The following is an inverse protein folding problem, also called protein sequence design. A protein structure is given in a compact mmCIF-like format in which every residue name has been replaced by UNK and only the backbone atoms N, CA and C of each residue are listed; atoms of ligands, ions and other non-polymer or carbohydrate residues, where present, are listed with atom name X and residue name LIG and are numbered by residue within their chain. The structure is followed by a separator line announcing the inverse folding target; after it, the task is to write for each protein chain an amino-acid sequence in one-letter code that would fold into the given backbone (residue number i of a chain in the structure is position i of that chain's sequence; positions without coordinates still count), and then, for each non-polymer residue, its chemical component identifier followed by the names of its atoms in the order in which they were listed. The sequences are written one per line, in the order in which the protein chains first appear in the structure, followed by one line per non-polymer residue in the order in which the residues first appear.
data_IF_063036228245
#
_entry.id   IF_063036228245
#
_cell.length_a   1.000
_cell.length_b   1.000
_cell.length_c   1.000
_cell.angle_alpha   90.00
_cell.angle_beta   90.00
_cell.angle_gamma   90.00
#
_symmetry.space_group_name_H-M   'P 1'
#
loop_
_entity.id
_entity.type
_entity.pdbx_description
1 polymer ?
#
# COMPACT_ATOMS: atom_id res chain seq x y z
N UNK A 1 13.78 -14.37 -12.28
CA UNK A 1 13.76 -13.31 -13.23
C UNK A 1 15.06 -13.12 -14.58
N UNK A 2 14.69 -12.83 -15.78
CA UNK A 2 15.62 -12.89 -16.58
C UNK A 2 16.65 -11.52 -16.59
N UNK A 3 18.02 -12.31 -16.58
CA UNK A 3 19.13 -11.36 -16.15
C UNK A 3 19.25 -10.72 -14.72
N UNK A 4 18.53 -10.97 -13.61
CA UNK A 4 18.50 -10.19 -12.52
C UNK A 4 18.63 -10.64 -11.13
N UNK A 5 20.13 -11.60 -11.28
CA UNK A 5 20.26 -12.60 -10.49
C UNK A 5 19.82 -12.26 -8.67
N UNK A 6 19.79 -10.42 -8.55
CA UNK A 6 19.81 -10.36 -7.27
C UNK A 6 18.22 -10.45 -7.00
N UNK A 7 17.25 -10.30 -7.74
CA UNK A 7 16.19 -10.39 -7.33
C UNK A 7 15.31 -12.06 -7.32
N UNK A 8 16.05 -12.53 -8.29
CA UNK A 8 16.31 -13.72 -8.18
C UNK A 8 16.15 -14.43 -6.65
N UNK A 9 17.92 -13.85 -6.28
CA UNK A 9 17.96 -13.99 -4.34
C UNK A 9 17.03 -13.84 -3.34
N UNK A 10 16.10 -12.39 -3.49
CA UNK A 10 15.27 -12.09 -3.10
C UNK A 10 13.95 -12.92 -2.84
N UNK A 11 13.40 -13.54 -4.21
CA UNK A 11 12.03 -14.15 -4.60
C UNK A 11 12.47 -15.47 -4.64
N UNK A 12 13.37 -15.85 -4.65
CA UNK A 12 13.23 -17.63 -4.79
C UNK A 12 14.01 -18.11 -3.14
N UNK A 13 13.44 -19.13 -3.16
CA UNK A 13 14.55 -19.82 -2.01
C UNK A 13 14.15 -21.32 -2.18
N UNK A 14 15.70 -22.09 -1.75
CA UNK A 14 16.33 -23.21 -2.40
C UNK A 14 16.09 -24.19 -0.97
N UNK A 15 15.55 -25.24 -0.52
CA UNK A 15 15.05 -26.14 0.20
C UNK A 15 16.22 -26.76 0.38
N UNK A 16 16.46 -27.63 1.72
CA UNK A 16 17.66 -28.99 1.93
C UNK A 16 17.28 -29.80 0.63
N UNK A 17 16.39 -29.84 0.33
CA UNK A 17 16.14 -31.16 -0.96
C UNK A 17 16.17 -30.52 -2.29
N UNK A 18 16.74 -29.77 -2.37
CA UNK A 18 16.53 -29.21 -3.81
C UNK A 18 15.84 -28.40 -4.27
N UNK A 19 14.47 -28.10 -3.92
CA UNK A 19 13.75 -27.68 -4.44
C UNK A 19 13.57 -26.14 -4.37
N UNK A 20 13.33 -25.30 -5.34
CA UNK A 20 13.02 -24.35 -5.59
C UNK A 20 11.84 -23.60 -5.08
N UNK A 21 11.39 -22.69 -4.28
CA UNK A 21 10.10 -22.36 -4.23
C UNK A 21 9.92 -20.57 -4.17
N UNK A 22 9.11 -20.13 -5.29
CA UNK A 22 8.95 -18.66 -5.33
C UNK A 22 8.16 -18.09 -3.94
N UNK A 23 8.61 -16.97 -3.43
CA UNK A 23 7.92 -16.14 -2.50
C UNK A 23 7.07 -15.39 -3.11
N UNK A 24 5.62 -15.59 -2.46
CA UNK A 24 4.67 -14.83 -3.23
C UNK A 24 4.47 -13.44 -2.88
N UNK A 25 5.30 -13.07 -1.47
CA UNK A 25 4.68 -12.05 -0.11
C UNK A 25 3.55 -11.87 0.34
N UNK A 26 2.90 -13.24 0.08
CA UNK A 26 1.27 -13.31 0.56
C UNK A 26 1.62 -13.81 2.21
N UNK A 27 0.68 -12.89 3.21
CA UNK A 27 0.93 -13.96 4.41
C UNK A 27 -0.16 -14.58 4.54
N UNK A 28 0.30 -15.40 4.96
CA UNK A 28 -0.94 -16.93 4.93
C UNK A 28 -0.86 -17.44 6.67
N UNK A 29 -1.92 -17.88 7.72
CA UNK A 29 -2.21 -18.66 8.15
C UNK A 29 -2.56 -20.35 8.31
N UNK A 30 -1.77 -21.38 8.93
CA UNK A 30 -2.44 -22.61 8.93
C UNK A 30 -3.60 -22.59 10.04
N UNK A 31 -4.87 -22.84 9.92
CA UNK A 31 -5.84 -23.37 10.63
C UNK A 31 -5.68 -25.12 11.44
N UNK A 32 -6.57 -25.18 12.39
CA UNK A 32 -6.67 -26.43 13.06
C UNK A 32 -6.76 -27.51 12.48
N UNK A 33 -7.55 -27.51 10.77
CA UNK A 33 -7.89 -27.93 10.18
C UNK A 33 -6.39 -28.96 9.26
N UNK A 34 -5.74 -28.01 9.17
CA UNK A 34 -4.94 -27.64 8.38
C UNK A 34 -4.48 -26.91 7.19
N UNK A 35 -5.89 -26.05 6.95
CA UNK A 35 -6.20 -25.25 5.66
C UNK A 35 -5.42 -23.61 5.82
N UNK A 36 -5.02 -23.62 4.27
CA UNK A 36 -4.36 -22.13 4.27
C UNK A 36 -5.13 -20.91 4.09
N UNK A 37 -5.45 -20.37 5.23
CA UNK A 37 -5.92 -18.84 5.18
C UNK A 37 -5.33 -17.78 4.92
N UNK A 38 -5.58 -17.18 3.97
CA UNK A 38 -4.80 -15.49 3.48
C UNK A 38 -5.27 -14.81 4.36
N UNK A 39 -4.57 -13.75 5.37
CA UNK A 39 -4.12 -13.14 5.91
C UNK A 39 -3.74 -11.55 5.12
N UNK A 40 -3.53 -11.80 4.25
CA UNK A 40 -3.10 -10.61 3.25
C UNK A 40 -1.52 -10.49 2.68
N UNK A 41 -1.17 -9.06 2.60
CA UNK A 41 0.43 -9.54 1.54
C UNK A 41 0.97 -8.70 2.56
N UNK A 42 2.90 -9.14 2.99
CA UNK A 42 3.83 -8.83 3.42
C UNK A 42 4.26 -7.03 3.17
N UNK A 43 4.14 -6.84 1.05
CA UNK A 43 3.98 -5.59 0.65
C UNK A 43 2.67 -4.91 1.00
N UNK A 44 2.94 -3.49 0.65
CA UNK A 44 1.45 -2.43 0.53
C UNK A 44 0.99 -2.68 -1.08
N UNK A 45 1.02 -3.93 -1.29
CA UNK A 45 0.13 -4.10 -2.68
C UNK A 45 -1.43 -4.44 -2.03
N UNK A 46 -2.20 -4.23 -3.12
CA UNK A 46 -3.77 -4.79 -3.13
C UNK A 46 -4.41 -4.88 -4.36
N UNK A 47 -5.38 -5.37 -4.55
CA UNK A 47 -6.05 -5.72 -5.94
C UNK A 47 -7.16 -4.76 -5.89
N UNK A 48 -7.26 -4.04 -6.76
CA UNK A 48 -8.69 -3.57 -6.62
C UNK A 48 -9.45 -3.42 -8.41
N UNK A 49 -10.69 -3.94 -8.28
CA UNK A 49 -11.42 -3.99 -9.58
C UNK A 49 -10.21 -5.09 -10.63
N UNK A 50 -9.23 -6.09 -10.24
CA UNK A 50 -8.37 -7.09 -10.76
C UNK A 50 -7.08 -6.02 -11.06
N UNK A 51 -6.87 -5.06 -11.01
CA UNK A 51 -5.59 -4.60 -10.72
C UNK A 51 -4.96 -4.85 -9.91
N UNK A 52 -2.99 -4.74 -10.42
CA UNK A 52 -2.66 -4.85 -8.94
C UNK A 52 -2.39 -3.70 -8.60
N UNK A 53 -1.91 -2.89 -7.54
CA UNK A 53 -1.79 -1.69 -7.19
C UNK A 53 -0.78 -1.51 -6.06
N UNK A 54 0.35 -1.13 -6.32
CA UNK A 54 1.35 -0.77 -5.31
C UNK A 54 0.72 0.78 -4.62
N UNK A 55 0.37 0.90 -3.35
CA UNK A 55 0.47 2.17 -2.95
C UNK A 55 1.26 2.98 -2.77
N UNK A 56 2.65 2.50 -2.66
CA UNK A 56 3.94 3.21 -2.52
C UNK A 56 3.91 4.16 -3.41
N UNK A 57 3.51 3.96 -5.00
CA UNK A 57 3.40 4.56 -5.97
C UNK A 57 3.08 5.78 -6.09
N UNK A 58 1.39 5.37 -5.49
CA UNK A 58 0.39 6.80 -5.90
C UNK A 58 1.21 7.88 -4.27
N UNK A 59 1.82 6.92 -3.17
CA UNK A 59 2.35 7.94 -2.49
C UNK A 59 3.35 8.91 -2.92
N UNK A 60 4.07 7.99 -3.86
CA UNK A 60 5.35 8.79 -4.02
C UNK A 60 5.11 9.53 -5.58
N UNK A 61 4.07 9.70 -6.04
CA UNK A 61 3.49 10.69 -6.92
C UNK A 61 3.03 11.79 -6.21
N UNK A 62 2.18 11.55 -5.32
CA UNK A 62 2.20 12.46 -4.21
C UNK A 62 2.43 13.18 -3.84
N UNK A 63 3.91 12.61 -2.92
CA UNK A 63 4.93 12.87 -2.40
C UNK A 63 5.46 14.27 -2.62
N UNK A 64 5.58 14.12 -4.09
CA UNK A 64 6.35 14.56 -5.73
C UNK A 64 5.20 16.18 -5.88
N UNK A 65 3.90 15.95 -5.63
CA UNK A 65 3.00 17.18 -5.46
C UNK A 65 3.58 18.21 -4.56
N UNK A 66 4.10 17.76 -3.31
CA UNK A 66 4.49 18.43 -2.18
C UNK A 66 5.84 18.58 -2.01
N UNK A 67 6.80 18.45 -3.04
CA UNK A 67 8.29 18.53 -2.68
C UNK A 67 8.67 17.92 -1.88
N UNK A 68 8.26 16.82 -1.58
CA UNK A 68 8.57 16.09 -0.17
C UNK A 68 8.45 17.11 0.93
N UNK A 69 7.86 17.89 1.09
CA UNK A 69 7.79 18.18 2.75
C UNK A 69 6.52 18.40 3.38
N UNK A 70 5.67 16.90 3.26
CA UNK A 70 4.87 16.16 4.16
C UNK A 70 5.01 14.74 4.00
N UNK A 71 4.21 14.32 4.96
CA UNK A 71 4.08 13.05 4.99
C UNK A 71 2.89 12.60 4.62
N UNK A 72 2.56 11.70 3.47
CA UNK A 72 1.81 10.88 2.84
C UNK A 72 1.76 9.75 2.97
N UNK A 73 0.30 9.13 3.22
CA UNK A 73 0.28 7.71 3.09
C UNK A 73 -1.35 7.27 2.09
N UNK A 74 -1.02 6.30 1.65
CA UNK A 74 -2.56 5.40 1.20
C UNK A 74 -3.08 4.31 2.28
N UNK A 75 -4.34 4.72 1.88
CA UNK A 75 -5.29 3.62 2.92
C UNK A 75 -6.41 3.22 2.87
N UNK A 76 -5.89 1.85 1.83
CA UNK A 76 -6.98 1.17 1.75
C UNK A 76 -8.37 0.78 2.56
N UNK A 77 -9.25 1.26 2.58
CA UNK A 77 -10.79 0.64 2.83
C UNK A 77 -11.48 0.17 2.29
N UNK A 78 -12.65 -0.91 2.80
CA UNK A 78 -13.00 -1.35 2.05
C UNK A 78 -14.31 -1.84 3.36
N UNK A 79 -15.25 -1.69 1.89
CA UNK A 79 -17.16 -0.65 2.15
C UNK A 79 -17.72 -1.96 2.97
N UNK A 80 -18.98 -2.57 3.07
CA UNK A 80 -19.84 -2.78 3.26
C UNK A 80 -20.01 -4.34 2.16
N UNK A 81 -20.02 -4.14 0.98
CA UNK A 81 -19.61 -4.90 -0.41
C UNK A 81 -17.98 -5.25 -0.28
N UNK A 82 -17.49 -5.23 0.12
CA UNK A 82 -16.04 -5.40 0.25
C UNK A 82 -15.15 -4.62 -1.18
N UNK A 83 -15.81 -3.57 -1.54
CA UNK A 83 -15.09 -2.87 -2.23
C UNK A 83 -14.62 -2.22 -1.52
N UNK A 84 -12.96 -2.23 -2.31
CA UNK A 84 -11.67 -1.29 -1.70
C UNK A 84 -11.62 0.27 -2.37
N UNK A 85 -11.57 1.33 -1.49
CA UNK A 85 -11.52 2.61 -1.94
C UNK A 85 -10.00 2.95 -1.40
N UNK A 86 -9.67 3.76 -2.02
CA UNK A 86 -7.98 4.60 -1.69
C UNK A 86 -8.68 5.93 -0.88
N UNK A 87 -7.61 5.99 0.20
CA UNK A 87 -7.75 7.24 0.99
C UNK A 87 -6.39 7.67 1.10
N UNK A 88 -6.23 9.18 0.36
CA UNK A 88 -5.00 9.34 0.44
C UNK A 88 -4.98 10.41 1.58
N UNK A 89 -3.71 10.07 2.54
CA UNK A 89 -4.21 11.16 4.03
C UNK A 89 -2.69 11.92 4.00
N UNK A 90 -2.60 13.11 3.75
CA UNK A 90 -1.50 14.01 3.97
C UNK A 90 -1.12 14.70 4.91
N UNK A 91 0.12 14.36 5.62
CA UNK A 91 -0.04 15.80 7.23
C UNK A 91 0.24 16.70 6.81
N UNK A 92 -0.96 17.29 6.77
CA UNK A 92 -0.90 19.26 6.49
C UNK A 92 -2.36 19.69 7.48
N UNK A 93 -2.19 20.73 7.59
CA UNK A 93 -3.47 21.34 8.30
C UNK A 93 -4.80 21.77 7.06
N UNK A 94 -3.84 21.83 6.31
CA UNK A 94 -5.36 22.19 4.75
C UNK A 94 -4.77 21.43 3.43
N UNK A 95 -5.14 21.30 2.32
CA UNK A 95 -4.97 20.44 1.43
C UNK A 95 -6.02 21.25 0.34
N UNK A 96 -5.65 21.56 -0.72
CA UNK A 96 -6.23 21.66 -2.28
C UNK A 96 -6.77 20.50 -2.76
N UNK A 97 -7.82 20.00 -2.55
CA UNK A 97 -8.11 18.99 -3.10
C UNK A 97 -8.12 18.66 -5.07
N UNK A 98 -8.13 19.67 -5.55
CA UNK A 98 -8.72 19.72 -6.35
C UNK A 98 -7.29 19.51 -7.36
N UNK A 99 -6.22 20.53 -7.04
CA UNK A 99 -5.08 20.79 -7.06
C UNK A 99 -4.69 19.48 -7.46
N UNK A 100 -4.42 18.41 -6.20
CA UNK A 100 -4.09 17.35 -5.74
C UNK A 100 -4.66 16.51 -6.91
N UNK A 101 -5.61 16.46 -7.07
CA UNK A 101 -6.41 15.37 -7.73
C UNK A 101 -6.32 15.57 -9.35
N UNK A 102 -5.94 16.71 -9.75
CA UNK A 102 -5.78 17.33 -11.01
C UNK A 102 -4.17 16.40 -11.62
N UNK A 103 -3.48 16.91 -10.40
CA UNK A 103 -1.95 16.33 -10.19
C UNK A 103 -1.94 14.84 -10.95
N UNK A 104 -2.77 14.24 -9.39
CA UNK A 104 -2.61 12.75 -9.71
C UNK A 104 -3.02 11.85 -10.80
N UNK A 105 -4.11 12.50 -11.09
CA UNK A 105 -4.90 12.41 -12.94
C UNK A 105 -4.34 12.67 -14.33
N UNK A 106 -2.85 13.11 -14.10
CA UNK A 106 -2.25 13.55 -14.87
C UNK A 106 -0.87 12.58 -15.11
N UNK A 107 -0.63 11.63 -13.78
CA UNK A 107 0.14 10.85 -13.62
C UNK A 107 -0.19 9.49 -13.43
N UNK A 108 -1.11 9.36 -13.22
CA UNK A 108 -1.67 7.91 -12.49
C UNK A 108 -2.44 7.36 -13.48
N UNK A 109 -2.93 6.21 -13.77
CA UNK A 109 -4.00 5.25 -13.81
C UNK A 109 -5.14 5.69 -13.17
N UNK A 110 -6.73 5.48 -13.82
CA UNK A 110 -7.71 5.81 -13.47
C UNK A 110 -8.06 5.01 -12.16
N UNK A 111 -7.62 3.78 -12.03
CA UNK A 111 -8.24 2.85 -10.95
C UNK A 111 -6.79 3.20 -9.75
N UNK A 112 -5.85 3.62 -9.66
CA UNK A 112 -4.83 4.72 -8.52
C UNK A 112 -5.30 5.50 -7.96
N UNK A 113 -6.25 6.64 -8.02
CA UNK A 113 -6.85 8.03 -7.96
C UNK A 113 -7.48 7.39 -6.73
N UNK A 114 -7.22 7.97 -5.59
CA UNK A 114 -7.82 8.03 -4.22
C UNK A 114 -9.35 8.87 -4.32
N UNK A 115 -10.27 8.06 -4.15
CA UNK A 115 -11.47 8.95 -3.92
C UNK A 115 -11.43 9.98 -2.79
N UNK A 116 -10.90 10.01 -1.96
CA UNK A 116 -11.37 10.22 -0.58
C UNK A 116 -9.81 11.01 -0.43
N UNK A 117 -10.08 12.56 0.43
CA UNK A 117 -8.49 12.52 0.77
C UNK A 117 -8.78 13.98 2.03
N UNK A 118 -7.91 13.28 2.95
CA UNK A 118 -8.23 13.40 4.73
C UNK A 118 -6.58 14.13 4.70
N UNK A 119 -6.85 15.35 5.60
CA UNK A 119 -5.76 16.14 6.32
C UNK A 119 -5.83 15.51 7.54
N UNK A 120 -4.17 15.27 8.14
CA UNK A 120 -4.15 15.39 9.61
C UNK A 120 -3.09 16.24 9.86
N UNK A 121 -3.19 16.81 10.83
CA UNK A 121 -1.91 17.97 10.99
C UNK A 121 -0.78 17.56 11.76
N UNK A 122 -0.79 16.36 12.13
CA UNK A 122 0.28 15.37 12.58
C UNK A 122 0.12 13.38 12.40
N UNK A 123 0.60 12.85 12.14
CA UNK A 123 0.83 12.12 12.19
C UNK A 123 0.93 11.22 13.20
N UNK A 124 0.01 9.94 13.42
CA UNK A 124 0.54 9.28 14.59
C UNK A 124 1.98 8.35 14.11
N UNK A 125 2.50 8.22 15.48
CA UNK A 125 4.02 7.08 15.23
C UNK A 125 3.57 5.66 15.78
N UNK A 126 3.84 4.81 15.63
CA UNK A 126 4.29 3.75 16.22
C UNK A 126 5.38 3.60 17.39
N UNK A 127 5.77 2.20 17.98
CA UNK A 127 6.87 2.41 18.70
C UNK A 127 7.96 2.81 18.32
N UNK A 128 8.33 2.32 16.98
CA UNK A 128 9.82 2.50 16.44
C UNK A 128 9.62 4.04 15.05
N UNK A 129 9.03 4.48 15.85
CA UNK A 129 8.90 6.33 14.84
C UNK A 129 8.78 5.98 14.01
N UNK A 130 8.10 5.10 13.52
CA UNK A 130 7.29 4.81 12.04
C UNK A 130 5.85 5.28 12.16
N UNK A 131 5.73 5.82 10.58
CA UNK A 131 3.98 6.29 11.07
C UNK A 131 3.06 4.77 11.10
N UNK A 132 1.84 5.47 12.04
CA UNK A 132 1.49 4.33 12.12
C UNK A 132 -0.02 4.19 11.31
N UNK A 133 -0.46 3.93 10.40
CA UNK A 133 -0.94 3.28 9.38
C UNK A 133 -2.24 2.72 9.91
N UNK A 134 -2.39 2.28 11.21
CA UNK A 134 -3.69 1.39 11.53
C UNK A 134 -4.49 2.31 12.45
N UNK A 135 -3.72 3.53 13.03
CA UNK A 135 -4.22 4.87 13.68
C UNK A 135 -4.91 5.75 12.78
N UNK A 136 -3.81 5.77 11.72
CA UNK A 136 -4.49 6.65 10.99
C UNK A 136 -5.87 6.10 9.85
N UNK A 137 -5.67 5.10 9.85
CA UNK A 137 -7.27 4.32 9.26
C UNK A 137 -8.44 4.17 10.23
N UNK A 138 -8.10 4.47 11.45
CA UNK A 138 -9.06 5.00 12.96
C UNK A 138 -9.73 5.99 12.47
N UNK A 139 -8.89 6.93 12.44
CA UNK A 139 -9.20 8.46 12.28
C UNK A 139 -9.70 9.16 10.84
N UNK A 140 -10.04 8.46 9.97
CA UNK A 140 -10.41 8.71 8.87
C UNK A 140 -11.67 8.13 8.29
#
# INVERSE_FOLDING_TARGET
YWNAPEKNGECLVETANGKVYYKTGDLCRMDADGDIIYCGRKDSQIKIQGFRIELSEIEHVAKNFFNGECRVVVIPKYDNDNQCELHLVVEKKQLDKQQIEEYLCSRLPYYMIPKHMHCLEQFPLNTSSKTDRKKIQELI
#
